data_IF_581147500297
#
_entry.id   IF_581147500297
#
_cell.length_a   1.000
_cell.length_b   1.000
_cell.length_c   1.000
_cell.angle_alpha   90.00
_cell.angle_beta   90.00
_cell.angle_gamma   90.00
#
_symmetry.space_group_name_H-M   'P 1'
#
loop_
_entity.id
_entity.type
_entity.pdbx_description
1 polymer ?
#
# COMPACT_ATOMS: atom_id res chain seq x y z
N UNK A 1 2.26 1.61 20.60
CA UNK A 1 1.05 0.22 20.44
C UNK A 1 2.06 -0.89 21.25
N UNK A 2 1.25 -1.71 21.69
CA UNK A 2 1.89 -3.09 22.40
C UNK A 2 2.24 -4.10 21.48
N UNK A 3 3.56 -4.77 21.80
CA UNK A 3 3.53 -6.16 21.49
C UNK A 3 4.74 -7.26 22.26
N UNK A 4 5.00 -8.46 22.16
CA UNK A 4 5.15 -9.29 22.88
C UNK A 4 6.84 -8.95 22.99
N UNK A 5 7.21 -8.13 22.60
CA UNK A 5 8.47 -7.59 22.34
C UNK A 5 8.96 -6.26 23.02
N UNK A 6 7.63 -5.58 23.37
CA UNK A 6 8.28 -4.38 24.21
C UNK A 6 6.81 -3.23 23.63
N UNK A 7 7.02 -1.86 24.28
CA UNK A 7 6.12 -0.83 23.88
C UNK A 7 6.56 -0.04 23.25
N UNK A 8 5.92 0.21 21.40
CA UNK A 8 6.28 1.51 20.78
C UNK A 8 5.39 2.57 20.94
N UNK A 9 6.09 3.52 21.42
CA UNK A 9 5.39 4.93 21.97
C UNK A 9 5.73 5.95 20.10
N UNK A 10 4.94 6.07 20.20
CA UNK A 10 4.67 7.12 18.69
C UNK A 10 4.57 8.63 19.36
N UNK A 11 5.81 9.40 18.80
CA UNK A 11 5.90 10.62 18.87
C UNK A 11 5.32 11.40 18.03
N UNK A 12 4.32 11.64 17.29
CA UNK A 12 3.54 12.32 16.15
C UNK A 12 4.13 11.95 14.73
N UNK A 13 4.10 10.46 14.32
CA UNK A 13 5.36 9.59 13.48
C UNK A 13 4.82 8.66 12.38
N UNK A 14 4.86 8.37 11.02
CA UNK A 14 4.51 7.41 10.55
C UNK A 14 5.82 6.49 10.51
N UNK A 15 5.46 5.07 11.05
CA UNK A 15 6.18 3.56 10.95
C UNK A 15 5.35 2.75 10.75
N UNK A 16 6.12 1.49 10.28
CA UNK A 16 5.87 0.35 9.89
C UNK A 16 5.92 -0.77 10.64
N UNK A 17 5.28 -1.57 11.44
CA UNK A 17 5.37 -2.18 12.01
C UNK A 17 5.15 -3.93 11.68
N UNK A 18 5.78 -4.73 11.28
CA UNK A 18 5.51 -5.67 11.13
C UNK A 18 5.78 -7.03 11.84
N UNK A 19 5.20 -8.19 12.10
CA UNK A 19 5.53 -9.47 13.02
C UNK A 19 6.26 -10.77 12.02
N UNK A 20 7.17 -11.06 12.34
CA UNK A 20 7.19 -12.51 11.79
C UNK A 20 6.16 -13.20 11.66
N UNK A 21 6.38 -14.50 10.92
CA UNK A 21 4.90 -15.62 10.49
C UNK A 21 5.40 -16.39 11.81
N UNK A 22 6.20 -16.46 12.39
CA UNK A 22 6.53 -17.53 14.04
C UNK A 22 6.52 -16.64 15.13
N UNK A 23 5.65 -15.47 14.93
CA UNK A 23 5.60 -14.19 16.61
C UNK A 23 7.06 -14.07 16.99
N UNK A 24 8.30 -15.00 16.56
CA UNK A 24 9.90 -14.82 17.17
C UNK A 24 10.37 -13.35 16.66
N UNK A 25 9.95 -12.10 15.71
CA UNK A 25 10.54 -11.37 15.82
C UNK A 25 9.66 -10.36 14.71
N UNK A 26 9.76 -9.08 15.90
CA UNK A 26 8.88 -7.77 15.13
C UNK A 26 10.16 -6.57 14.22
N UNK A 27 9.77 -6.56 13.26
CA UNK A 27 10.73 -5.39 12.36
C UNK A 27 9.86 -3.94 12.43
N UNK A 28 10.40 -3.27 12.87
CA UNK A 28 10.04 -1.67 13.17
C UNK A 28 11.00 -0.57 11.56
N UNK A 29 10.24 -0.05 10.74
CA UNK A 29 10.81 0.84 9.96
C UNK A 29 10.36 2.34 10.78
N UNK A 30 11.28 3.06 10.64
CA UNK A 30 10.49 4.81 10.95
C UNK A 30 10.90 5.75 9.44
N UNK A 31 9.53 5.89 8.80
CA UNK A 31 8.72 6.67 7.46
C UNK A 31 9.47 8.24 8.03
N UNK A 32 9.03 8.68 9.23
CA UNK A 32 9.10 9.83 9.14
C UNK A 32 8.95 10.17 10.48
N UNK A 33 9.78 10.90 11.36
CA UNK A 33 9.55 11.73 12.56
C UNK A 33 10.80 10.51 13.63
N UNK A 34 10.09 10.51 15.11
CA UNK A 34 10.81 9.92 15.85
C UNK A 34 9.79 8.91 16.87
N UNK A 35 10.65 7.58 16.54
CA UNK A 35 9.94 6.35 17.66
C UNK A 35 10.61 5.98 19.11
N UNK A 36 10.16 6.16 20.20
CA UNK A 36 10.77 5.61 21.06
C UNK A 36 9.90 3.91 21.39
N UNK A 37 11.12 2.84 21.29
CA UNK A 37 10.81 1.78 21.80
C UNK A 37 11.59 1.44 23.26
N UNK A 38 10.27 0.62 23.78
CA UNK A 38 10.39 0.53 25.38
C UNK A 38 10.43 -0.94 25.32
N UNK A 39 11.76 -1.37 25.52
CA UNK A 39 11.90 -3.16 24.69
C UNK A 39 11.51 -3.63 26.43
N UNK A 40 11.21 -5.40 26.04
CA UNK A 40 10.64 -5.60 27.53
C UNK A 40 11.87 -6.42 28.53
N UNK A 41 13.14 -6.27 28.01
CA UNK A 41 14.45 -6.36 29.07
C UNK A 41 15.01 -5.10 29.66
N UNK A 42 14.01 -4.09 29.33
CA UNK A 42 14.14 -2.65 29.86
C UNK A 42 15.00 -1.84 28.94
N UNK A 43 15.56 -2.07 28.12
CA UNK A 43 15.91 -1.17 27.06
C UNK A 43 15.13 -0.01 26.24
N UNK A 44 15.56 1.19 26.13
CA UNK A 44 15.05 2.29 25.56
C UNK A 44 15.59 2.67 24.40
N UNK A 45 14.68 2.18 23.02
CA UNK A 45 15.65 3.14 22.17
C UNK A 45 15.30 3.95 20.74
N UNK A 46 15.75 5.03 20.56
CA UNK A 46 15.17 6.18 20.12
C UNK A 46 15.10 5.89 18.46
N UNK A 47 14.49 5.87 17.48
CA UNK A 47 14.27 5.31 16.09
C UNK A 47 14.02 7.11 15.83
N UNK A 48 14.74 7.52 14.44
CA UNK A 48 14.22 8.41 13.63
C UNK A 48 13.94 7.92 11.79
N UNK A 49 13.68 9.06 11.41
CA UNK A 49 13.62 8.95 10.10
C UNK A 49 14.56 7.87 9.71
N UNK A 50 13.85 6.83 8.65
CA UNK A 50 14.94 6.04 8.00
C UNK A 50 15.45 4.90 8.72
N UNK A 51 15.39 5.09 9.67
CA UNK A 51 16.34 4.25 11.12
C UNK A 51 15.05 2.58 11.46
N UNK A 52 15.78 1.68 11.08
CA UNK A 52 15.17 0.65 10.92
C UNK A 52 15.41 -0.57 12.51
N UNK A 53 14.69 -0.81 12.74
CA UNK A 53 15.20 -1.78 14.16
C UNK A 53 14.42 -3.28 14.10
N UNK A 54 14.49 -4.21 14.09
CA UNK A 54 14.27 -5.80 14.51
C UNK A 54 14.46 -6.54 16.30
N UNK A 55 13.36 -6.28 16.65
CA UNK A 55 12.77 -7.06 17.68
C UNK A 55 12.56 -8.37 18.11
N UNK A 56 13.33 -9.06 18.75
CA UNK A 56 12.90 -10.03 19.90
C UNK A 56 12.63 -10.12 21.07
N UNK A 57 12.66 -11.61 21.72
CA UNK A 57 12.56 -11.36 23.34
C UNK A 57 13.86 -10.94 23.73
N UNK A 58 14.65 -10.94 23.43
CA UNK A 58 15.98 -10.87 23.48
C UNK A 58 17.01 -9.31 23.76
N UNK A 59 16.70 -9.19 22.22
CA UNK A 59 17.64 -8.04 22.05
C UNK A 59 16.62 -6.83 21.21
N UNK A 60 17.15 -5.37 20.99
CA UNK A 60 16.80 -4.54 19.90
C UNK A 60 18.61 -4.20 18.81
N UNK A 61 17.83 -5.16 17.81
CA UNK A 61 19.23 -5.00 16.96
C UNK A 61 18.93 -4.03 15.77
N UNK A 62 19.65 -2.87 15.92
CA UNK A 62 19.56 -2.28 14.48
C UNK A 62 20.75 -2.80 13.33
N UNK A 63 19.98 -2.86 11.78
CA UNK A 63 20.68 -2.77 10.70
C UNK A 63 21.99 -2.75 10.98
N UNK A 64 22.46 -2.25 11.39
CA UNK A 64 24.10 -1.77 11.96
C UNK A 64 24.59 -2.41 12.66
N UNK A 65 23.75 -2.98 13.68
CA UNK A 65 24.81 -3.79 14.52
C UNK A 65 24.61 -5.64 13.92
N UNK A 66 23.73 -5.79 13.09
CA UNK A 66 23.56 -7.26 12.32
C UNK A 66 24.75 -7.19 11.06
N UNK A 67 25.66 -5.97 11.17
CA UNK A 67 26.68 -6.63 10.23
C UNK A 67 28.27 -6.71 11.12
N UNK A 68 27.85 -6.66 12.71
CA UNK A 68 29.40 -6.93 12.96
C UNK A 68 29.30 -8.66 13.58
N UNK A 69 28.30 -9.05 13.37
CA UNK A 69 28.40 -11.17 13.57
C UNK A 69 27.93 -11.72 13.01
N UNK A 70 29.16 -12.28 12.17
CA UNK A 70 29.04 -14.11 11.63
C UNK A 70 27.96 -14.03 10.80
N UNK A 71 27.61 -14.31 9.19
CA UNK A 71 28.06 -15.35 8.46
C UNK A 71 26.23 -15.01 8.57
N UNK A 72 25.35 -14.60 8.19
CA UNK A 72 24.14 -14.30 7.48
C UNK A 72 24.65 -14.13 6.10
N UNK A 73 23.91 -15.03 5.23
CA UNK A 73 23.72 -15.15 4.07
C UNK A 73 23.41 -13.50 3.21
N UNK A 74 23.71 -12.54 2.55
CA UNK A 74 23.80 -11.37 2.59
C UNK A 74 22.12 -11.47 1.72
N UNK A 75 20.95 -11.13 2.72
CA UNK A 75 19.89 -10.64 2.36
C UNK A 75 19.36 -9.60 1.62
N UNK A 76 19.32 -9.85 0.51
CA UNK A 76 19.15 -8.27 -0.48
C UNK A 76 18.74 -7.31 -0.60
N UNK A 77 18.87 -6.23 -0.22
CA UNK A 77 18.23 -4.97 0.43
C UNK A 77 16.90 -4.80 0.37
N UNK A 78 16.14 -4.11 0.91
CA UNK A 78 14.47 -4.09 0.86
C UNK A 78 14.12 -2.38 0.94
N UNK A 79 13.92 -2.27 -0.33
CA UNK A 79 13.36 -0.81 -0.52
C UNK A 79 12.16 -0.64 -0.36
N UNK A 80 11.45 0.44 0.94
CA UNK A 80 10.29 0.38 0.52
C UNK A 80 9.95 1.91 0.13
N UNK A 81 8.94 2.08 -0.70
CA UNK A 81 8.50 2.70 -1.57
C UNK A 81 6.72 3.50 -0.94
N UNK A 82 7.02 5.14 -1.03
CA UNK A 82 5.28 5.30 -0.69
C UNK A 82 5.15 5.77 -2.05
N UNK A 83 3.69 6.78 -2.19
CA UNK A 83 3.13 7.38 -3.31
C UNK A 83 3.98 8.76 -2.93
N UNK A 84 4.53 9.18 -2.18
CA UNK A 84 4.65 10.77 -2.04
C UNK A 84 3.51 11.53 -2.04
N UNK A 85 2.39 11.06 -1.93
CA UNK A 85 1.48 12.46 -2.58
C UNK A 85 0.42 12.08 -3.46
N UNK A 86 1.23 10.92 -4.41
CA UNK A 86 0.92 10.75 -6.35
C UNK A 86 -0.50 9.83 -5.57
N UNK A 87 -1.55 10.04 -5.44
CA UNK A 87 -2.96 9.46 -5.06
C UNK A 87 -3.93 9.99 -5.37
N UNK A 88 -4.79 9.30 -5.93
CA UNK A 88 -6.00 10.24 -6.12
C UNK A 88 -7.20 9.18 -6.24
N UNK A 89 -8.46 9.77 -6.12
CA UNK A 89 -9.37 8.78 -6.28
C UNK A 89 -10.63 9.27 -7.19
N UNK A 90 -10.86 8.89 -8.71
CA UNK A 90 -12.08 9.60 -9.57
C UNK A 90 -13.05 8.94 -9.52
N UNK A 91 -14.38 10.27 -9.72
CA UNK A 91 -15.90 9.02 -9.64
C UNK A 91 -16.60 9.77 -10.84
N UNK A 92 -17.06 8.80 -10.91
CA UNK A 92 -17.89 8.99 -12.39
C UNK A 92 -18.97 10.08 -12.65
N UNK A 93 -19.34 10.59 -11.75
CA UNK A 93 -19.79 12.11 -11.43
C UNK A 93 -19.37 13.05 -11.38
N UNK A 94 -18.93 13.69 -13.02
CA UNK A 94 -18.08 14.77 -12.74
C UNK A 94 -18.84 15.99 -12.43
N UNK A 95 -20.13 16.12 -11.99
CA UNK A 95 -20.73 16.95 -11.17
C UNK A 95 -20.52 17.60 -9.84
N UNK A 96 -19.84 16.53 -9.37
CA UNK A 96 -19.28 16.78 -7.97
C UNK A 96 -18.18 17.03 -7.70
N UNK A 97 -17.62 18.13 -7.56
CA UNK A 97 -15.86 18.29 -6.24
C UNK A 97 -16.36 17.72 -5.03
N UNK A 98 -16.92 15.86 -5.33
CA UNK A 98 -16.35 15.35 -3.85
C UNK A 98 -15.18 15.42 -3.59
N UNK A 99 -15.03 15.81 -2.72
CA UNK A 99 -13.67 15.62 -1.91
C UNK A 99 -13.57 14.35 -1.15
N UNK A 100 -13.19 13.35 -2.06
CA UNK A 100 -12.79 11.78 -1.27
C UNK A 100 -11.93 12.81 0.00
N UNK A 101 -12.28 12.00 1.34
CA UNK A 101 -11.72 11.98 2.00
C UNK A 101 -10.01 12.00 1.71
N UNK A 102 -9.33 12.78 1.96
CA UNK A 102 -7.91 13.07 1.74
C UNK A 102 -7.00 11.86 2.51
N UNK A 103 -7.38 11.43 3.60
CA UNK A 103 -7.14 10.46 4.18
C UNK A 103 -7.50 8.58 3.26
N UNK A 104 -8.03 8.55 2.18
CA UNK A 104 -8.69 7.41 1.69
C UNK A 104 -8.60 7.38 0.33
N UNK A 105 -8.02 6.30 -0.30
CA UNK A 105 -8.65 6.20 -1.78
C UNK A 105 -9.81 5.40 -2.02
N UNK A 106 -10.63 5.64 -2.48
CA UNK A 106 -12.52 5.04 -2.38
C UNK A 106 -12.38 4.13 -3.97
N UNK A 107 -13.08 3.11 -3.84
CA UNK A 107 -12.59 2.01 -5.14
C UNK A 107 -14.65 1.89 -4.87
N UNK A 108 -15.26 2.13 -5.83
CA UNK A 108 -16.71 1.25 -5.74
C UNK A 108 -17.15 1.15 -7.29
N UNK A 109 -17.74 0.16 -7.26
CA UNK A 109 -18.56 -0.39 -8.67
C UNK A 109 -20.16 -0.44 -8.39
N UNK A 110 -20.90 -0.01 -9.21
CA UNK A 110 -22.31 -0.32 -8.90
C UNK A 110 -22.77 -0.19 -10.46
N UNK A 111 -23.60 -1.58 -10.83
CA UNK A 111 -24.40 -1.36 -12.15
C UNK A 111 -25.31 -0.19 -11.95
N UNK A 112 -26.68 0.00 -11.26
CA UNK A 112 -27.75 0.65 -11.94
C UNK A 112 -27.22 2.36 -11.32
N UNK A 113 -26.64 2.46 -11.22
CA UNK A 113 -25.81 3.67 -10.74
C UNK A 113 -24.59 3.70 -10.96
N UNK A 114 -24.31 4.00 -12.54
CA UNK A 114 -22.71 4.02 -12.84
C UNK A 114 -22.31 5.55 -11.89
N UNK A 115 -22.83 6.55 -11.96
CA UNK A 115 -22.36 7.91 -11.62
C UNK A 115 -21.65 8.10 -9.98
N UNK A 116 -21.81 6.89 -9.10
CA UNK A 116 -21.34 6.48 -7.80
C UNK A 116 -20.10 5.83 -7.74
N UNK A 117 -19.62 5.71 -9.39
CA UNK A 117 -18.35 4.59 -9.45
C UNK A 117 -17.26 5.46 -9.11
N UNK A 118 -16.18 4.51 -8.74
CA UNK A 118 -14.99 5.30 -8.23
C UNK A 118 -13.28 4.00 -8.64
N UNK A 119 -12.48 4.82 -8.87
CA UNK A 119 -11.60 4.11 -8.74
C UNK A 119 -10.31 4.76 -8.19
N UNK A 120 -9.35 3.88 -8.01
CA UNK A 120 -8.20 5.20 -7.41
C UNK A 120 -6.76 4.38 -8.32
N UNK A 121 -6.09 5.81 -8.11
CA UNK A 121 -4.72 6.09 -8.89
C UNK A 121 -3.88 6.34 -7.60
N UNK A 122 -2.62 5.39 -7.91
CA UNK A 122 -1.37 5.36 -7.22
C UNK A 122 -0.07 5.63 -8.11
N UNK A 123 1.09 6.39 -8.06
CA UNK A 123 1.85 6.32 -8.70
C UNK A 123 3.22 6.23 -7.15
N UNK A 124 4.57 5.66 -7.71
CA UNK A 124 5.16 5.54 -7.21
C UNK A 124 6.41 5.96 -8.43
N UNK A 125 7.46 6.84 -7.36
CA UNK A 125 8.59 6.84 -8.13
C UNK A 125 10.09 5.85 -7.99
N UNK A 126 10.46 5.55 -9.30
CA UNK A 126 11.11 4.71 -9.27
C UNK A 126 12.55 5.16 -9.49
N UNK A 127 13.03 6.01 -9.87
CA UNK A 127 14.47 6.46 -10.36
C UNK A 127 15.72 6.31 -9.73
N UNK A 128 15.43 6.10 -8.45
CA UNK A 128 16.75 5.67 -7.73
C UNK A 128 16.48 4.14 -7.43
N UNK A 129 15.74 3.36 -7.86
CA UNK A 129 15.89 1.75 -8.11
C UNK A 129 16.39 1.04 -9.49
N UNK A 130 17.40 0.28 -8.91
CA UNK A 130 17.61 -0.65 -9.63
C UNK A 130 16.81 -1.78 -10.27
N UNK A 131 15.73 -1.52 -11.36
CA UNK A 131 14.87 -2.35 -11.69
C UNK A 131 15.40 -3.95 -12.17
N UNK A 132 16.61 -4.14 -12.80
CA UNK A 132 17.10 -4.95 -13.25
C UNK A 132 17.76 -5.88 -11.94
N UNK A 133 17.73 -5.45 -10.67
CA UNK A 133 18.40 -6.15 -9.31
C UNK A 133 17.26 -6.61 -8.68
N UNK A 134 16.33 -6.29 -8.93
CA UNK A 134 14.99 -6.54 -8.53
C UNK A 134 14.63 -8.03 -8.42
N UNK A 135 14.82 -8.85 -7.37
CA UNK A 135 14.62 -10.06 -7.26
C UNK A 135 13.25 -10.79 -7.20
N UNK A 136 12.46 -9.87 -6.12
CA UNK A 136 11.28 -9.85 -5.69
C UNK A 136 10.32 -8.47 -5.58
N UNK A 137 8.76 -8.15 -5.67
CA UNK A 137 8.29 -6.95 -5.45
C UNK A 137 6.85 -7.63 -4.71
N UNK A 138 6.48 -6.09 -4.09
CA UNK A 138 5.21 -6.50 -3.37
C UNK A 138 4.74 -5.06 -3.19
N UNK A 139 3.36 -4.84 -3.33
CA UNK A 139 2.68 -3.73 -2.93
C UNK A 139 1.64 -4.38 -1.94
N UNK A 140 1.92 -3.32 -1.23
CA UNK A 140 0.93 -3.35 0.24
C UNK A 140 -0.45 -2.60 0.56
N UNK A 141 -1.95 -2.81 0.20
CA UNK A 141 -2.66 -2.07 0.75
C UNK A 141 -3.07 -2.10 2.11
N UNK A 142 -3.66 -1.07 2.67
CA UNK A 142 -4.24 -1.07 3.39
C UNK A 142 -5.58 -1.22 3.19
N UNK A 143 -6.56 -1.36 3.89
CA UNK A 143 -8.14 -1.44 3.21
C UNK A 143 -9.24 -1.66 4.23
N UNK A 144 -10.18 -0.87 4.45
CA UNK A 144 -11.27 -0.99 5.20
C UNK A 144 -12.61 -0.79 4.31
N UNK A 145 -13.44 -2.14 4.63
CA UNK A 145 -14.87 -1.68 3.60
C UNK A 145 -15.64 -0.94 3.92
N UNK A 146 -15.86 0.18 3.10
CA UNK A 146 -16.75 1.27 3.78
C UNK A 146 -18.48 1.16 4.26
N UNK A 147 -18.75 1.39 5.68
CA UNK A 147 -19.96 1.45 5.45
C UNK A 147 -20.65 2.12 5.12
N UNK A 148 -20.53 3.29 3.95
CA UNK A 148 -21.42 3.66 3.33
C UNK A 148 -22.01 3.10 2.52
N UNK A 149 -23.46 3.41 2.44
CA UNK A 149 -24.45 3.33 0.87
C UNK A 149 -25.20 2.06 1.88
N UNK A 150 -26.55 1.88 1.54
CA UNK A 150 -27.40 0.43 1.69
C UNK A 150 -26.36 -0.92 1.95
N UNK A 151 -25.95 -1.19 2.58
CA UNK A 151 -25.45 -2.50 3.33
C UNK A 151 -25.82 -3.56 2.89
N UNK A 152 -27.46 -3.58 2.90
CA UNK A 152 -28.01 -5.45 2.60
C UNK A 152 -27.44 -5.77 0.96
N UNK A 153 -27.50 -4.75 0.14
CA UNK A 153 -26.93 -4.83 -1.12
C UNK A 153 -25.62 -5.43 -1.79
N UNK A 154 -25.10 -5.23 -0.74
CA UNK A 154 -23.35 -5.49 -1.04
C UNK A 154 -23.21 -7.22 -1.11
N UNK A 155 -22.22 -7.77 -2.27
CA UNK A 155 -21.87 -9.11 -1.89
C UNK A 155 -21.49 -8.96 -0.83
N UNK A 156 -21.24 -10.65 -0.33
CA UNK A 156 -20.23 -10.55 1.08
C UNK A 156 -18.57 -10.17 0.31
N UNK A 157 -18.67 -10.63 -0.49
CA UNK A 157 -17.08 -10.31 -1.03
C UNK A 157 -17.06 -10.02 -2.37
N UNK A 158 -16.35 -8.66 -2.29
CA UNK A 158 -15.97 -7.85 -3.53
C UNK A 158 -14.55 -8.06 -4.28
N UNK A 159 -14.30 -8.27 -5.54
CA UNK A 159 -13.49 -8.56 -6.31
C UNK A 159 -12.62 -7.47 -6.30
N UNK A 160 -11.49 -7.50 -6.44
CA UNK A 160 -10.48 -5.94 -6.68
C UNK A 160 -9.52 -6.41 -8.05
N UNK A 161 -9.52 -5.60 -8.65
CA UNK A 161 -8.30 -5.80 -9.80
C UNK A 161 -7.17 -4.73 -9.86
N UNK A 162 -5.66 -4.87 -9.20
CA UNK A 162 -4.74 -3.98 -9.60
C UNK A 162 -4.32 -4.06 -10.74
N UNK A 163 -3.94 -3.02 -11.68
CA UNK A 163 -3.86 -2.72 -13.10
C UNK A 163 -2.23 -1.57 -12.96
N UNK A 164 -1.72 -1.93 -13.98
CA UNK A 164 -0.54 -1.45 -14.26
C UNK A 164 -1.26 -0.40 -15.72
N UNK A 165 -0.50 0.96 -15.72
CA UNK A 165 -0.78 1.88 -16.57
C UNK A 165 0.09 2.06 -17.72
N UNK A 166 0.33 2.32 -18.57
CA UNK A 166 1.72 1.95 -19.56
C UNK A 166 2.11 2.97 -19.18
N UNK A 167 3.51 2.55 -19.74
CA UNK A 167 4.52 3.93 -19.45
C UNK A 167 4.58 4.54 -20.83
N UNK A 168 3.24 5.16 -20.88
CA UNK A 168 3.30 6.50 -21.30
C UNK A 168 2.60 8.14 -20.97
N UNK A 169 2.02 8.79 -22.07
CA UNK A 169 1.37 9.50 -21.01
C UNK A 169 0.37 9.60 -20.01
N UNK A 170 -0.53 8.65 -20.04
CA UNK A 170 -1.39 8.04 -18.68
C UNK A 170 -0.61 8.35 -17.57
N UNK A 171 0.39 7.95 -17.34
CA UNK A 171 0.72 7.86 -16.27
C UNK A 171 1.04 9.74 -15.57
N UNK A 172 1.05 10.71 -16.47
CA UNK A 172 1.14 12.06 -15.92
C UNK A 172 -0.25 13.06 -15.61
N UNK A 173 -1.65 11.91 -14.81
CA UNK A 173 -2.45 12.40 -14.01
C UNK A 173 -2.11 13.22 -13.42
N UNK A 174 -3.10 14.21 -12.92
CA UNK A 174 -2.59 15.09 -11.53
C UNK A 174 -3.20 14.83 -10.51
N UNK A 175 -2.71 15.02 -9.52
CA UNK A 175 -3.85 14.14 -7.99
C UNK A 175 -4.53 15.02 -7.89
N UNK A 176 -5.08 16.12 -8.59
CA UNK A 176 -6.30 16.94 -7.95
C UNK A 176 -6.81 17.45 -9.28
N UNK A 177 -7.99 16.97 -8.95
CA UNK A 177 -9.10 18.03 -10.04
C UNK A 177 -9.16 17.03 -11.32
N UNK A 178 -8.76 15.58 -11.38
CA UNK A 178 -9.07 14.56 -12.60
C UNK A 178 -10.25 13.99 -12.51
N UNK A 179 -10.80 14.69 -13.77
CA UNK A 179 -12.26 13.99 -14.10
C UNK A 179 -12.60 12.30 -14.14
N UNK A 180 -13.50 12.17 -13.93
CA UNK A 180 -13.41 10.47 -14.62
C UNK A 180 -13.30 10.04 -16.30
N UNK A 181 -13.84 11.22 -17.01
CA UNK A 181 -13.38 10.70 -18.33
C UNK A 181 -12.17 11.05 -18.93
N UNK A 182 -11.14 11.71 -17.90
CA UNK A 182 -10.22 12.17 -18.68
C UNK A 182 -8.87 10.97 -18.08
N UNK A 183 -9.53 10.08 -16.77
CA UNK A 183 -8.57 9.62 -15.81
C UNK A 183 -8.22 7.89 -17.15
N UNK A 184 -7.38 7.57 -16.46
CA UNK A 184 -6.93 6.15 -17.67
C UNK A 184 -8.01 5.24 -17.72
N UNK A 185 -8.45 4.36 -18.08
CA UNK A 185 -9.61 3.51 -18.17
C UNK A 185 -8.94 1.91 -17.94
N UNK A 186 -9.77 1.21 -17.81
CA UNK A 186 -9.34 -0.02 -17.23
C UNK A 186 -8.93 -1.01 -18.60
N UNK A 187 -9.58 -0.77 -19.34
CA UNK A 187 -9.59 -1.17 -21.13
C UNK A 187 -7.86 -0.82 -21.48
N UNK A 188 -7.70 0.21 -20.94
CA UNK A 188 -6.47 0.74 -21.69
C UNK A 188 -5.24 0.06 -20.47
N UNK A 189 -5.25 -0.50 -19.64
CA UNK A 189 -4.02 -0.56 -18.70
C UNK A 189 -4.48 -2.43 -18.14
N UNK A 190 -2.90 -2.90 -17.88
CA UNK A 190 -2.44 -4.37 -17.83
C UNK A 190 -3.02 -5.15 -16.49
N UNK A 191 -3.93 -6.08 -16.30
CA UNK A 191 -4.16 -6.65 -15.33
C UNK A 191 -2.86 -7.53 -14.25
N UNK A 192 -2.63 -6.75 -13.40
CA UNK A 192 -1.04 -7.84 -12.87
C UNK A 192 -1.82 -8.17 -11.34
N UNK A 193 -2.92 -8.09 -10.73
CA UNK A 193 -3.24 -9.31 -9.68
C UNK A 193 -5.13 -8.70 -9.87
N UNK A 194 -5.53 -9.61 -8.78
CA UNK A 194 -6.86 -9.87 -8.19
C UNK A 194 -6.75 -10.08 -6.78
N UNK A 195 -7.77 -9.69 -5.85
CA UNK A 195 -7.52 -9.92 -4.03
C UNK A 195 -8.91 -9.56 -3.64
N UNK A 196 -9.63 -10.36 -3.15
CA UNK A 196 -10.77 -10.20 -2.58
C UNK A 196 -10.96 -9.61 -1.48
N UNK A 197 -12.19 -8.72 -1.14
CA UNK A 197 -12.64 -8.03 0.10
C UNK A 197 -13.62 -8.72 1.00
N UNK A 198 -13.69 -8.91 2.32
CA UNK A 198 -14.90 -9.34 2.62
C UNK A 198 -15.57 -7.73 3.08
N UNK A 199 -16.85 -8.01 3.21
CA UNK A 199 -17.61 -7.24 3.50
C UNK A 199 -17.78 -6.85 5.00
N UNK A 200 -17.44 -8.15 5.74
CA UNK A 200 -17.56 -8.29 7.49
C UNK A 200 -16.16 -7.74 7.85
N UNK A 201 -15.12 -7.57 7.06
CA UNK A 201 -13.60 -6.98 7.67
C UNK A 201 -13.76 -5.67 8.30
N UNK A 202 -13.13 -6.19 9.21
CA UNK A 202 -12.60 -4.38 10.16
C UNK A 202 -11.73 -3.99 9.07
N UNK A 203 -10.68 -4.26 8.98
CA UNK A 203 -9.57 -3.97 8.52
C UNK A 203 -8.69 -4.98 7.44
N UNK A 204 -8.41 -4.96 6.31
CA UNK A 204 -7.69 -5.94 5.66
C UNK A 204 -6.53 -5.12 5.32
N UNK A 205 -4.89 -6.39 5.31
CA UNK A 205 -3.47 -5.74 4.43
C UNK A 205 -3.54 -6.82 3.30
N UNK A 206 -3.44 -6.16 2.37
CA UNK A 206 -3.28 -6.79 1.18
C UNK A 206 -2.10 -7.38 0.54
N UNK A 207 -1.18 -8.56 0.33
CA UNK A 207 -0.15 -8.21 0.03
C UNK A 207 -0.44 -8.77 -1.48
N UNK A 208 0.10 -8.29 -2.53
CA UNK A 208 -0.02 -8.61 -4.12
C UNK A 208 1.90 -8.96 -4.40
N UNK A 209 2.38 -10.00 -4.93
CA UNK A 209 3.79 -9.78 -5.30
C UNK A 209 3.46 -10.98 -6.17
N UNK A 210 2.62 -10.86 -7.00
CA UNK A 210 2.54 -11.54 -8.43
C UNK A 210 3.66 -11.28 -9.17
N UNK A 211 3.63 -12.55 -10.28
CA UNK A 211 4.84 -12.25 -11.26
C UNK A 211 5.11 -11.44 -12.44
N UNK A 212 3.44 -10.85 -12.48
CA UNK A 212 2.85 -10.11 -13.52
C UNK A 212 3.87 -8.90 -12.62
N UNK A 213 3.00 -8.55 -11.60
CA UNK A 213 3.48 -7.30 -11.11
C UNK A 213 5.36 -6.78 -11.10
N UNK A 214 6.21 -8.03 -10.54
CA UNK A 214 7.36 -7.76 -10.78
C UNK A 214 7.67 -7.58 -12.41
N UNK A 215 7.64 -8.46 -13.57
CA UNK A 215 7.72 -8.16 -14.87
C UNK A 215 7.09 -6.67 -15.00
N UNK A 216 6.15 -6.00 -14.84
CA UNK A 216 5.55 -4.61 -15.05
C UNK A 216 6.21 -3.78 -14.70
N UNK A 217 6.68 -3.81 -12.96
CA UNK A 217 7.93 -3.25 -12.69
C UNK A 217 8.92 -2.82 -13.27
N UNK A 218 9.53 -4.19 -14.04
CA UNK A 218 10.93 -4.52 -14.73
C UNK A 218 10.76 -3.75 -16.08
N UNK A 219 9.27 -3.41 -16.66
CA UNK A 219 9.23 -3.19 -17.92
C UNK A 219 9.25 -1.89 -18.18
N UNK A 220 9.04 -0.92 -16.86
CA UNK A 220 9.46 0.47 -16.40
C UNK A 220 10.76 1.38 -17.15
N UNK A 221 10.07 2.54 -18.27
CA UNK A 221 11.83 3.15 -18.46
C UNK A 221 11.39 4.73 -18.43
N UNK A 222 10.33 4.72 -17.67
CA UNK A 222 10.30 6.28 -17.00
C UNK A 222 10.73 6.79 -15.56
N UNK A 223 10.82 5.67 -14.76
CA UNK A 223 11.23 6.24 -13.24
C UNK A 223 10.13 6.02 -12.62
N UNK A 224 8.74 5.74 -13.02
CA UNK A 224 8.01 6.54 -12.42
C UNK A 224 7.00 5.09 -13.23
N UNK A 225 6.55 4.46 -11.94
CA UNK A 225 5.18 3.46 -12.09
C UNK A 225 3.94 3.97 -11.44
N UNK A 226 3.01 3.57 -12.07
CA UNK A 226 1.31 4.26 -12.20
C UNK A 226 0.63 2.97 -12.13
N UNK A 227 -0.65 2.70 -11.46
CA UNK A 227 -1.44 1.91 -10.32
C UNK A 227 -2.94 2.10 -10.60
N UNK A 228 -3.63 1.30 -11.71
CA UNK A 228 -4.92 1.76 -11.25
C UNK A 228 -5.80 0.41 -10.33
N UNK A 229 -6.53 0.63 -9.25
CA UNK A 229 -7.65 -0.47 -8.51
C UNK A 229 -9.08 -0.22 -8.55
N UNK A 230 -9.17 -1.34 -9.65
CA UNK A 230 -10.71 -1.17 -9.68
C UNK A 230 -11.82 -2.14 -9.09
N UNK A 231 -12.97 -2.04 -8.71
CA UNK A 231 -14.16 -3.19 -8.35
C UNK A 231 -14.17 -3.88 -9.49
N UNK A 232 -14.58 -5.12 -9.45
CA UNK A 232 -14.63 -6.45 -10.37
C UNK A 232 -16.43 -6.75 -10.22
N UNK A 233 -16.49 -6.61 -8.36
CA UNK A 233 -17.71 -6.88 -8.20
C UNK A 233 -18.73 -6.19 -8.15
N UNK A 234 -19.68 -5.94 -9.02
CA UNK A 234 -20.59 -4.71 -9.03
C UNK A 234 -21.23 -4.78 -8.16
N UNK A 235 -21.76 -3.89 -7.19
CA UNK A 235 -23.33 -3.72 -5.96
C UNK A 235 -23.89 -3.75 -6.50
N UNK A 236 -25.21 -4.07 -6.66
CA UNK A 236 -26.75 -4.31 -6.73
C UNK A 236 -27.02 -3.21 -5.52
N UNK A 237 -28.26 -2.35 -6.05
CA UNK A 237 -29.43 -1.10 -5.19
C UNK A 237 -30.26 -2.38 -5.50
N UNK A 238 -31.45 -2.32 -4.57
CA UNK A 238 -32.56 -2.45 -4.40
C UNK A 238 -33.34 -1.48 -4.99
#
# INVERSE_FOLDING_TARGET
>A
VDTSYGKVVDHGTRFSLSLGQDDEEARLVVLEGEVAIHHSGGEVKHLFTDETVRMNQRNLLSDSDLTAEGGLEAREPVITLGTGGRETSVIHNNQRDTRLSPDFLMVKLQKESPHVNRRALLAFDLSGVNLDQIAESRLILNAVPTKLGMVTDMPKVSEFGLYGLPDDDRENWPTSGLQWDDAPKVEEATQLATFPMHRAAQRAVIKLDTPELLAFLKSDRTGQVSFMIHCLTPGTTL
#
